data_IF_085415910064
#
_entry.id   IF_085415910064
#
_cell.length_a   1.000
_cell.length_b   1.000
_cell.length_c   1.000
_cell.angle_alpha   90.00
_cell.angle_beta   90.00
_cell.angle_gamma   90.00
#
_symmetry.space_group_name_H-M   'P 1'
#
loop_
_entity.id
_entity.type
_entity.pdbx_description
1 polymer ?
#
# COMPACT_ATOMS: atom_id res chain seq x y z
N UNK A 1 -28.48 -32.04 -0.65
CA UNK A 1 -27.94 -32.06 -1.97
C UNK A 1 -26.68 -31.51 -1.51
N UNK A 2 -25.32 -31.84 -1.43
CA UNK A 2 -24.50 -30.80 -0.87
C UNK A 2 -23.13 -29.70 -0.77
N UNK A 3 -23.54 -28.93 0.03
CA UNK A 3 -22.64 -26.93 0.49
C UNK A 3 -21.41 -27.12 -0.01
N UNK A 4 -20.94 -28.57 -0.31
CA UNK A 4 -19.31 -29.02 0.22
C UNK A 4 -18.44 -29.23 -1.40
N UNK A 5 -19.13 -28.42 -3.11
CA UNK A 5 -18.69 -28.87 -3.73
C UNK A 5 -18.46 -27.56 -4.73
N UNK A 6 -19.15 -26.37 -4.23
CA UNK A 6 -18.73 -25.71 -4.99
C UNK A 6 -17.42 -24.87 -4.54
N UNK A 7 -16.44 -25.08 -3.63
CA UNK A 7 -15.29 -24.21 -3.06
C UNK A 7 -14.21 -24.71 -3.40
N UNK A 8 -14.30 -26.04 -4.30
CA UNK A 8 -12.73 -27.03 -4.43
C UNK A 8 -12.14 -26.21 -5.30
N UNK A 9 -12.84 -25.79 -6.50
CA UNK A 9 -11.68 -25.78 -7.68
C UNK A 9 -11.23 -24.68 -7.47
N UNK A 10 -11.19 -23.59 -6.62
CA UNK A 10 -10.54 -22.28 -6.16
C UNK A 10 -8.84 -22.54 -5.85
N UNK A 11 -8.79 -23.55 -5.92
CA UNK A 11 -7.33 -24.10 -5.07
C UNK A 11 -6.90 -24.64 -6.49
N UNK A 12 -7.17 -25.17 -7.99
CA UNK A 12 -6.18 -25.63 -8.88
C UNK A 12 -6.77 -24.88 -9.98
N UNK A 13 -6.83 -23.50 -9.68
CA UNK A 13 -6.95 -22.52 -10.55
C UNK A 13 -5.91 -21.72 -10.31
N UNK A 14 -4.54 -21.47 -11.17
CA UNK A 14 -3.61 -20.81 -10.98
C UNK A 14 -3.52 -19.51 -10.94
N UNK A 15 -2.74 -19.00 -10.38
CA UNK A 15 -3.01 -17.27 -9.81
C UNK A 15 -2.84 -16.59 -11.08
N UNK A 16 -3.97 -15.53 -10.90
CA UNK A 16 -4.65 -14.39 -11.73
C UNK A 16 -5.00 -14.96 -13.74
N UNK A 17 -5.64 -16.46 -13.29
CA UNK A 17 -6.27 -16.77 -14.41
C UNK A 17 -7.87 -16.89 -13.70
N UNK A 18 -8.85 -16.00 -14.43
CA UNK A 18 -9.80 -15.77 -14.84
C UNK A 18 -11.37 -16.95 -14.92
N UNK A 19 -12.11 -17.35 -13.98
CA UNK A 19 -12.72 -18.52 -14.59
C UNK A 19 -13.87 -17.40 -15.23
N UNK A 20 -14.23 -18.61 -16.32
CA UNK A 20 -14.96 -17.72 -17.20
C UNK A 20 -15.86 -19.38 -17.91
N UNK A 21 -17.54 -18.70 -17.54
CA UNK A 21 -18.15 -20.18 -17.75
C UNK A 21 -18.52 -20.16 -19.39
N UNK A 22 -18.12 -19.08 -20.64
CA UNK A 22 -18.57 -19.09 -21.75
C UNK A 22 -17.41 -19.71 -22.72
N UNK A 23 -17.19 -20.59 -22.97
CA UNK A 23 -16.02 -21.55 -23.80
C UNK A 23 -16.59 -22.26 -24.97
N UNK A 24 -17.50 -21.53 -26.05
CA UNK A 24 -18.12 -22.02 -27.09
C UNK A 24 -17.08 -21.78 -27.99
N UNK A 25 -16.18 -22.46 -28.67
CA UNK A 25 -15.22 -22.51 -29.51
C UNK A 25 -14.09 -22.19 -29.04
N UNK A 26 -12.96 -22.72 -28.77
CA UNK A 26 -11.60 -22.55 -28.89
C UNK A 26 -10.31 -23.63 -29.51
N UNK A 27 -9.72 -23.34 -30.02
CA UNK A 27 -9.15 -23.91 -31.14
C UNK A 27 -8.46 -25.73 -30.34
N UNK A 28 -7.92 -26.53 -30.66
CA UNK A 28 -7.38 -27.35 -30.08
C UNK A 28 -5.95 -26.37 -29.51
N UNK A 29 -5.22 -25.62 -30.12
CA UNK A 29 -4.17 -25.62 -30.23
C UNK A 29 -4.16 -24.34 -28.76
N UNK A 30 -5.59 -23.55 -29.41
CA UNK A 30 -4.87 -22.98 -27.71
C UNK A 30 -5.63 -23.49 -26.61
N UNK A 31 -6.58 -24.64 -26.80
CA UNK A 31 -6.73 -25.56 -25.25
C UNK A 31 -4.89 -25.85 -24.90
N UNK A 32 -4.70 -26.16 -25.97
CA UNK A 32 -3.40 -27.25 -25.60
C UNK A 32 -1.79 -26.01 -24.80
N UNK A 33 -2.29 -25.03 -25.21
CA UNK A 33 -1.45 -23.66 -25.06
C UNK A 33 -1.75 -23.30 -23.67
N UNK A 34 -3.07 -23.44 -23.14
CA UNK A 34 -3.43 -23.16 -21.49
C UNK A 34 -3.44 -24.14 -21.01
N UNK A 35 -3.23 -25.34 -20.77
CA UNK A 35 -2.64 -26.28 -20.65
C UNK A 35 -1.01 -26.45 -19.87
N UNK A 36 -0.25 -25.93 -21.32
CA UNK A 36 1.12 -25.86 -20.73
C UNK A 36 1.19 -25.09 -19.62
N UNK A 37 0.62 -23.83 -20.17
CA UNK A 37 0.25 -22.88 -19.26
C UNK A 37 -0.15 -22.86 -17.86
N UNK A 38 -0.60 -23.98 -17.80
CA UNK A 38 -0.98 -24.28 -16.32
C UNK A 38 -0.01 -25.31 -15.41
N UNK A 39 0.59 -25.81 -16.60
CA UNK A 39 1.84 -26.65 -16.12
C UNK A 39 2.71 -26.09 -15.52
N UNK A 40 3.39 -25.29 -16.26
CA UNK A 40 4.19 -23.77 -15.92
C UNK A 40 3.92 -23.58 -14.60
N UNK A 41 2.78 -23.24 -14.67
CA UNK A 41 2.20 -22.32 -13.56
C UNK A 41 2.33 -23.34 -12.17
N UNK A 42 1.83 -24.37 -12.09
CA UNK A 42 2.42 -25.00 -10.79
C UNK A 42 3.82 -25.23 -10.78
N UNK A 43 4.49 -25.62 -11.32
CA UNK A 43 5.89 -25.88 -11.25
C UNK A 43 6.34 -24.36 -10.81
N UNK A 44 5.80 -23.44 -11.09
CA UNK A 44 6.56 -22.07 -10.25
C UNK A 44 5.83 -22.02 -9.21
N UNK A 45 4.56 -22.65 -8.67
CA UNK A 45 3.76 -22.25 -7.36
C UNK A 45 4.39 -23.11 -6.62
N UNK A 46 5.00 -24.21 -7.06
CA UNK A 46 5.89 -25.07 -6.11
C UNK A 46 7.07 -24.79 -5.40
N UNK A 47 7.71 -24.02 -6.13
CA UNK A 47 9.00 -23.30 -6.15
C UNK A 47 9.06 -22.25 -5.16
N UNK A 48 7.84 -21.75 -5.47
CA UNK A 48 7.59 -20.50 -4.33
C UNK A 48 7.16 -20.50 -3.19
N UNK A 49 6.46 -21.91 -2.84
CA UNK A 49 6.02 -22.18 -1.54
C UNK A 49 7.37 -22.54 -1.03
N UNK A 50 8.10 -23.66 -1.69
CA UNK A 50 9.81 -23.77 -1.00
C UNK A 50 10.25 -22.66 -0.94
N UNK A 51 10.32 -21.56 -1.52
CA UNK A 51 10.74 -20.51 -1.31
C UNK A 51 10.69 -19.29 -0.60
N UNK A 52 9.40 -19.28 0.31
CA UNK A 52 8.17 -18.94 1.11
C UNK A 52 8.81 -18.76 2.23
N UNK A 53 9.66 -17.17 2.37
CA UNK A 53 9.79 -16.55 4.01
C UNK A 53 8.79 -16.24 4.82
N UNK A 54 8.80 -15.85 5.80
CA UNK A 54 8.52 -15.62 7.21
C UNK A 54 7.30 -14.16 6.43
N UNK A 55 8.41 -13.11 5.83
CA UNK A 55 6.96 -12.13 5.60
C UNK A 55 7.00 -11.91 4.43
N UNK A 56 5.58 -12.10 4.29
CA UNK A 56 4.56 -11.94 3.29
C UNK A 56 3.66 -10.87 2.38
N UNK A 57 3.85 -10.10 1.19
CA UNK A 57 2.65 -9.37 1.37
C UNK A 57 1.38 -9.13 1.56
N UNK A 58 0.48 -8.43 1.88
CA UNK A 58 -0.42 -8.20 2.29
C UNK A 58 -1.82 -8.65 1.51
N UNK A 59 -2.73 -9.12 1.62
CA UNK A 59 -3.73 -8.87 1.33
C UNK A 59 -4.43 -7.88 0.99
N UNK A 60 -4.92 -7.39 -0.39
CA UNK A 60 -6.27 -6.34 -0.78
C UNK A 60 -7.36 -6.80 -0.29
N UNK A 61 -7.57 -5.78 0.23
CA UNK A 61 -9.36 -5.76 1.17
C UNK A 61 -10.25 -5.30 -0.08
N UNK A 62 -9.73 -5.01 -1.76
CA UNK A 62 -10.36 -4.31 -2.78
C UNK A 62 -9.90 -5.33 -3.87
N UNK A 63 -10.96 -5.40 -4.81
CA UNK A 63 -10.26 -5.70 -6.01
C UNK A 63 -9.67 -5.17 -7.22
N UNK A 64 -8.11 -5.21 -7.51
CA UNK A 64 -7.56 -4.37 -8.64
C UNK A 64 -7.50 -5.36 -9.47
N UNK A 65 -7.62 -6.22 -10.13
CA UNK A 65 -8.19 -6.65 -11.36
C UNK A 65 -8.34 -5.94 -12.69
N UNK A 66 -9.00 -4.37 -12.59
CA UNK A 66 -9.52 -2.89 -13.28
C UNK A 66 -8.15 -2.69 -13.13
N UNK A 67 -7.24 -2.04 -11.81
CA UNK A 67 -7.16 -1.26 -11.72
C UNK A 67 -7.72 -0.37 -10.26
N UNK A 68 -7.09 0.78 -9.74
CA UNK A 68 -7.71 1.33 -8.51
C UNK A 68 -8.26 2.85 -9.40
N UNK A 69 -9.86 2.83 -9.12
CA UNK A 69 -10.39 3.92 -9.87
C UNK A 69 -10.13 5.39 -9.66
N UNK A 70 -10.28 5.68 -10.81
CA UNK A 70 -10.06 7.34 -10.47
C UNK A 70 -8.22 7.69 -10.12
N UNK A 71 -7.41 6.67 -9.84
CA UNK A 71 -6.19 7.14 -9.88
C UNK A 71 -4.95 6.35 -10.65
N UNK A 72 -5.15 4.79 -10.75
CA UNK A 72 -4.32 4.03 -11.37
C UNK A 72 -4.38 2.87 -11.95
N UNK A 73 -3.79 2.56 -12.95
CA UNK A 73 -4.30 1.56 -13.77
C UNK A 73 -3.62 0.00 -13.60
N UNK A 74 -4.17 -1.02 -13.92
CA UNK A 74 -4.36 -2.22 -13.45
C UNK A 74 -2.62 -2.22 -13.63
N UNK A 75 -2.17 -1.82 -15.02
CA UNK A 75 -0.59 -1.60 -15.42
C UNK A 75 0.85 -1.57 -14.10
N UNK A 76 -0.14 -0.49 -13.57
CA UNK A 76 1.16 0.33 -12.64
C UNK A 76 0.71 -0.02 -11.41
N UNK A 77 -0.49 -0.53 -10.82
CA UNK A 77 -0.40 -1.17 -9.53
C UNK A 77 0.03 -2.24 -9.53
N UNK A 78 0.13 -3.23 -10.73
CA UNK A 78 0.86 -4.53 -10.75
C UNK A 78 2.43 -4.39 -10.43
N UNK A 79 3.06 -3.07 -11.20
CA UNK A 79 4.08 -3.30 -11.41
C UNK A 79 4.37 -2.73 -9.75
N UNK A 80 3.44 -1.56 -8.93
CA UNK A 80 4.24 -1.36 -7.72
C UNK A 80 3.40 -2.71 -6.56
N UNK A 81 2.52 -3.83 -6.83
CA UNK A 81 2.37 -4.86 -5.77
C UNK A 81 3.30 -6.22 -6.30
N UNK A 82 3.32 -6.38 -7.45
CA UNK A 82 3.97 -7.62 -7.73
C UNK A 82 5.77 -7.28 -8.27
N UNK A 83 6.51 -6.50 -8.20
CA UNK A 83 7.48 -6.04 -8.93
C UNK A 83 8.64 -5.11 -7.27
N UNK A 84 7.71 -4.48 -7.40
CA UNK A 84 8.91 -3.24 -6.46
C UNK A 84 8.82 -3.63 -4.85
N UNK A 85 7.17 -3.80 -4.47
CA UNK A 85 6.95 -4.49 -3.19
C UNK A 85 7.26 -6.11 -2.93
N UNK A 86 7.26 -6.72 -3.95
CA UNK A 86 7.56 -8.24 -3.97
C UNK A 86 9.42 -8.52 -3.87
N UNK A 87 10.23 -7.50 -4.31
CA UNK A 87 11.56 -7.40 -4.20
C UNK A 87 11.75 -7.04 -2.73
N UNK A 88 11.17 -6.02 -1.99
CA UNK A 88 11.22 -5.66 -0.82
C UNK A 88 11.14 -6.79 0.14
N UNK A 89 10.40 -7.68 -0.25
CA UNK A 89 9.43 -8.93 0.68
C UNK A 89 10.77 -9.63 0.46
N UNK A 90 11.36 -10.01 -0.47
CA UNK A 90 11.98 -10.48 -0.79
C UNK A 90 13.69 -10.30 -0.15
N UNK A 91 13.84 -9.16 -0.74
CA UNK A 91 15.01 -8.87 0.29
C UNK A 91 15.06 -8.61 1.56
N UNK A 92 13.84 -8.56 2.30
CA UNK A 92 13.94 -8.57 3.58
C UNK A 92 13.42 -9.91 4.63
N UNK A 93 13.30 -11.35 3.53
CA UNK A 93 13.26 -12.48 4.15
C UNK A 93 14.55 -12.78 4.07
N UNK A 94 15.29 -12.60 2.68
CA UNK A 94 16.76 -12.95 3.28
C UNK A 94 17.78 -12.22 3.79
N UNK A 95 17.63 -11.02 4.21
CA UNK A 95 18.33 -10.04 4.79
C UNK A 95 18.00 -10.45 6.76
N UNK A 96 16.72 -11.38 7.21
CA UNK A 96 16.17 -11.34 8.38
C UNK A 96 16.53 -12.85 8.71
N UNK A 97 16.32 -13.76 7.93
CA UNK A 97 16.93 -15.57 8.22
C UNK A 97 18.36 -15.43 8.67
N UNK A 98 18.45 -16.26 9.49
CA UNK A 98 19.40 -16.51 10.23
C UNK A 98 20.36 -15.71 11.02
N UNK A 99 19.51 -14.35 11.21
CA UNK A 99 20.00 -13.58 11.59
C UNK A 99 19.17 -13.49 13.65
N UNK A 100 19.59 -12.48 14.46
CA UNK A 100 18.72 -12.28 15.46
C UNK A 100 17.48 -11.42 15.34
N UNK A 101 16.75 -11.38 13.78
CA UNK A 101 15.65 -10.25 13.42
C UNK A 101 14.75 -11.67 13.01
N UNK A 102 15.48 -13.22 13.14
CA UNK A 102 14.55 -14.03 12.45
C UNK A 102 13.05 -14.16 13.90
N UNK A 103 11.87 -14.20 12.62
CA UNK A 103 10.68 -14.53 13.38
C UNK A 103 10.21 -13.68 14.77
N UNK A 104 10.36 -12.16 14.38
CA UNK A 104 10.47 -11.26 14.98
C UNK A 104 9.23 -10.51 14.03
N UNK A 105 8.51 -9.49 14.86
CA UNK A 105 7.26 -8.40 14.19
C UNK A 105 8.07 -7.40 13.24
N UNK A 106 7.45 -6.78 12.40
CA UNK A 106 8.36 -6.00 11.85
C UNK A 106 8.18 -4.41 12.31
N UNK A 107 7.68 -4.46 12.77
CA UNK A 107 7.92 -3.03 13.97
C UNK A 107 9.21 -3.31 14.64
N UNK A 108 9.56 -4.64 15.55
CA UNK A 108 10.68 -5.10 15.98
C UNK A 108 12.22 -4.86 15.07
N UNK A 109 11.78 -5.56 13.64
CA UNK A 109 12.53 -5.14 13.21
C UNK A 109 13.26 -3.85 12.50
N UNK A 110 12.51 -3.19 12.29
CA UNK A 110 12.50 -1.88 11.90
C UNK A 110 13.38 -1.30 12.73
N UNK A 111 12.55 -0.86 14.47
CA UNK A 111 13.48 -0.14 15.41
C UNK A 111 14.70 -0.76 15.94
N UNK A 112 15.06 -2.25 15.93
CA UNK A 112 16.64 -2.82 15.82
C UNK A 112 17.31 -2.27 15.13
N UNK A 113 16.93 -2.10 13.72
CA UNK A 113 17.90 -1.88 12.35
C UNK A 113 18.27 -0.33 12.23
N UNK A 114 16.76 0.31 13.08
CA UNK A 114 17.15 1.78 13.01
C UNK A 114 18.81 2.50 13.32
N UNK A 115 19.01 3.59 12.12
CA UNK A 115 20.07 4.56 12.24
C UNK A 115 21.85 3.16 12.25
N UNK A 116 21.54 1.83 11.92
CA UNK A 116 22.49 1.25 11.88
C UNK A 116 23.42 0.73 10.63
N UNK A 117 24.08 1.39 9.62
CA UNK A 117 24.64 1.11 8.46
C UNK A 117 24.99 -0.66 8.38
N UNK A 118 25.50 -1.28 9.45
CA UNK A 118 25.65 -2.78 9.06
C UNK A 118 24.09 -3.16 9.01
N UNK A 119 23.04 -3.00 9.50
CA UNK A 119 21.71 -3.07 9.06
C UNK A 119 21.13 -2.74 7.78
N UNK A 120 21.13 -1.91 7.24
CA UNK A 120 21.09 -1.25 6.32
C UNK A 120 20.01 -1.80 5.51
N UNK A 121 20.54 -2.95 4.88
CA UNK A 121 19.66 -3.60 3.83
C UNK A 121 18.08 -3.89 4.22
N UNK A 122 18.22 -4.66 5.51
CA UNK A 122 17.14 -5.04 6.34
C UNK A 122 16.19 -4.20 6.76
N UNK A 123 16.84 -3.01 7.54
CA UNK A 123 16.23 -1.79 7.52
C UNK A 123 15.10 -1.17 6.41
N UNK A 124 15.92 -0.94 5.31
CA UNK A 124 15.43 -0.03 3.81
C UNK A 124 14.00 -1.34 3.86
N UNK A 125 14.86 -2.48 3.93
CA UNK A 125 13.47 -3.38 3.16
C UNK A 125 12.46 -3.43 3.85
N UNK A 126 12.22 -3.77 5.42
CA UNK A 126 11.65 -3.52 6.62
C UNK A 126 10.77 -2.52 6.67
N UNK A 127 11.38 -1.08 6.31
CA UNK A 127 10.55 0.19 6.36
C UNK A 127 9.78 0.72 4.72
N UNK A 128 10.33 -0.29 3.66
CA UNK A 128 9.72 -0.02 2.14
C UNK A 128 8.51 -1.38 2.96
N UNK A 129 8.64 -1.87 3.11
CA UNK A 129 7.64 -3.16 3.19
C UNK A 129 6.23 -2.75 3.85
N UNK A 130 6.78 -2.14 5.10
CA UNK A 130 5.79 -0.97 5.96
C UNK A 130 5.43 0.16 5.06
N UNK A 131 5.78 0.94 3.99
CA UNK A 131 5.63 2.06 3.56
C UNK A 131 4.25 1.26 2.39
N UNK A 132 4.57 0.38 1.57
CA UNK A 132 3.67 -0.11 1.05
C UNK A 132 2.14 -1.01 1.61
N UNK A 133 2.77 -1.30 2.94
CA UNK A 133 1.20 -2.52 3.23
C UNK A 133 0.45 -0.73 3.84
N UNK A 134 1.07 -0.29 4.13
CA UNK A 134 0.33 1.20 5.05
C UNK A 134 -0.28 1.93 3.81
N UNK A 135 0.44 2.23 2.85
CA UNK A 135 -0.15 2.44 0.88
C UNK A 135 -1.45 2.12 0.79
N UNK A 136 -1.56 0.87 0.67
CA UNK A 136 -2.62 0.14 0.19
C UNK A 136 -3.70 0.17 1.43
N UNK A 137 -3.62 -0.03 2.63
CA UNK A 137 -4.57 0.61 3.58
C UNK A 137 -5.32 2.19 3.23
N UNK A 138 -4.48 3.15 2.81
CA UNK A 138 -4.64 4.39 2.84
C UNK A 138 -5.31 4.79 1.29
N UNK A 139 -5.57 3.27 0.44
CA UNK A 139 -6.39 3.98 -0.72
C UNK A 139 -7.61 2.95 -0.62
N UNK A 140 -8.82 3.25 -0.94
CA UNK A 140 -10.11 3.24 -0.55
C UNK A 140 -10.56 3.03 -2.36
N UNK A 141 -11.34 2.07 -3.31
CA UNK A 141 -11.60 2.09 -4.64
C UNK A 141 -12.48 3.50 -4.73
N UNK A 142 -13.04 4.54 -5.30
CA UNK A 142 -13.72 5.17 -5.33
C UNK A 142 -13.66 6.74 -4.39
N UNK A 143 -12.77 6.29 -3.33
CA UNK A 143 -12.14 7.50 -2.35
C UNK A 143 -13.44 7.12 -1.46
N UNK A 144 -13.15 8.26 -0.52
CA UNK A 144 -14.14 8.29 0.56
C UNK A 144 -14.12 10.14 1.00
N UNK A 145 -15.36 10.28 1.35
CA UNK A 145 -15.57 11.85 2.31
C UNK A 145 -14.91 11.92 2.95
N UNK A 146 -14.10 13.07 3.67
CA UNK A 146 -13.33 13.32 4.95
C UNK A 146 -14.58 13.62 5.98
N UNK A 147 -14.22 12.92 6.90
CA UNK A 147 -15.29 12.28 8.01
C UNK A 147 -15.30 13.86 9.12
N UNK A 148 -16.34 13.92 9.82
CA UNK A 148 -16.68 15.16 10.19
C UNK A 148 -15.57 15.25 11.71
N UNK A 149 -15.54 14.46 12.64
CA UNK A 149 -14.58 14.66 13.49
C UNK A 149 -12.79 14.92 13.03
N UNK A 150 -12.67 14.24 12.00
CA UNK A 150 -11.38 14.55 11.38
C UNK A 150 -11.63 16.30 10.50
N UNK A 151 -12.27 16.10 10.12
CA UNK A 151 -12.72 17.74 9.14
C UNK A 151 -12.25 18.62 10.66
N UNK A 152 -13.48 18.55 12.04
CA UNK A 152 -13.45 19.36 12.83
C UNK A 152 -11.87 19.66 13.53
N UNK A 153 -10.83 18.49 13.66
CA UNK A 153 -9.82 18.44 13.93
C UNK A 153 -8.92 19.43 13.19
N UNK A 154 -9.07 19.22 11.51
CA UNK A 154 -8.46 20.05 10.81
C UNK A 154 -8.36 21.66 10.83
N UNK A 155 -10.05 21.88 11.24
CA UNK A 155 -10.37 23.17 11.11
C UNK A 155 -9.78 23.87 12.23
N UNK A 156 -9.59 23.42 13.37
CA UNK A 156 -9.15 23.66 14.89
C UNK A 156 -7.63 24.09 14.17
N UNK A 157 -6.59 23.72 13.87
CA UNK A 157 -4.99 23.67 13.29
C UNK A 157 -5.24 24.57 11.81
N UNK A 158 -5.59 24.37 10.48
CA UNK A 158 -5.46 25.18 9.43
C UNK A 158 -6.82 26.02 9.09
N UNK A 159 -7.57 26.22 10.26
CA UNK A 159 -8.40 26.84 9.73
C UNK A 159 -8.53 28.81 9.56
N UNK A 160 -7.83 28.93 9.24
CA UNK A 160 -7.48 30.59 8.78
C UNK A 160 -8.68 31.45 8.39
N UNK A 161 -9.37 32.57 8.90
CA UNK A 161 -10.17 33.36 8.46
C UNK A 161 -11.44 33.07 7.63
N UNK A 162 -12.11 31.61 7.57
CA UNK A 162 -13.11 30.60 7.49
C UNK A 162 -13.03 31.06 5.81
N UNK A 163 -12.09 31.19 5.16
CA UNK A 163 -12.57 31.56 3.81
C UNK A 163 -11.80 30.21 2.87
N UNK A 164 -11.27 29.49 3.07
CA UNK A 164 -10.53 28.06 3.11
C UNK A 164 -11.39 27.20 3.10
N UNK A 165 -11.97 26.02 2.31
CA UNK A 165 -12.01 24.72 2.86
C UNK A 165 -10.68 24.15 3.18
N UNK A 166 -11.07 23.73 4.69
CA UNK A 166 -9.66 23.41 5.39
C UNK A 166 -9.38 21.71 4.77
N UNK A 167 -10.60 21.28 4.21
CA UNK A 167 -10.08 19.93 3.29
C UNK A 167 -9.22 20.30 2.43
N UNK A 168 -9.24 21.01 1.62
CA UNK A 168 -9.12 21.43 0.17
C UNK A 168 -7.50 22.19 0.56
N UNK A 169 -6.88 23.10 2.04
CA UNK A 169 -5.91 23.70 2.42
C UNK A 169 -4.91 22.16 2.56
N UNK A 170 -5.19 20.85 3.47
CA UNK A 170 -4.82 19.94 3.50
C UNK A 170 -4.50 19.26 2.48
N UNK A 171 -5.39 18.84 1.11
CA UNK A 171 -5.02 18.81 0.32
C UNK A 171 -3.56 19.60 -0.36
N UNK A 172 -3.71 20.50 -0.39
CA UNK A 172 -2.67 21.93 -1.05
C UNK A 172 -1.62 21.56 -0.34
N UNK A 173 -1.24 21.57 0.90
CA UNK A 173 -0.01 20.88 1.52
C UNK A 173 0.70 19.51 1.44
N UNK A 174 -0.33 18.76 1.21
CA UNK A 174 -0.01 17.39 0.91
C UNK A 174 1.01 17.38 -0.69
N UNK A 175 -0.40 18.14 -1.53
CA UNK A 175 0.70 18.59 -2.73
C UNK A 175 2.05 19.26 -2.80
N UNK A 176 1.86 20.21 -1.86
CA UNK A 176 3.34 20.72 -1.89
C UNK A 176 4.22 20.50 -1.98
N UNK A 177 4.32 19.53 -0.19
CA UNK A 177 5.70 18.46 -0.04
C UNK A 177 5.31 17.22 -1.66
N UNK A 178 4.74 16.76 -1.81
CA UNK A 178 4.90 15.95 -2.84
C UNK A 178 5.31 16.80 -4.09
N UNK A 179 5.41 17.94 -4.15
CA UNK A 179 6.09 18.24 -5.24
C UNK A 179 7.48 18.61 -5.06
N UNK A 180 7.64 19.32 -3.90
CA UNK A 180 9.09 19.43 -2.92
C UNK A 180 10.06 18.46 -3.06
N UNK A 181 9.35 17.35 -3.02
CA UNK A 181 10.43 15.72 -3.07
C UNK A 181 10.97 15.45 -4.10
N UNK A 182 12.55 16.06 -4.58
CA UNK A 182 13.11 16.60 -5.63
C UNK A 182 13.63 15.08 -6.31
N UNK A 183 14.00 14.08 -5.00
CA UNK A 183 14.64 12.41 -5.51
C UNK A 183 13.80 11.71 -6.32
N UNK A 184 12.08 11.89 -6.26
CA UNK A 184 10.96 11.12 -6.28
C UNK A 184 11.33 9.45 -6.53
N UNK A 185 11.84 9.70 -4.96
CA UNK A 185 12.24 7.93 -3.97
C UNK A 185 11.76 8.16 -2.71
N UNK A 186 10.89 8.07 -2.82
CA UNK A 186 9.96 8.08 -1.16
C UNK A 186 8.88 8.14 -1.05
N UNK A 187 8.65 8.46 0.20
CA UNK A 187 7.13 8.46 0.66
C UNK A 187 6.63 9.76 0.92
N UNK A 188 5.37 10.29 1.03
CA UNK A 188 5.13 11.65 2.11
C UNK A 188 3.64 11.03 2.98
N UNK A 189 3.46 11.20 3.95
CA UNK A 189 2.76 11.26 5.19
C UNK A 189 1.65 12.76 5.43
N UNK A 190 0.88 12.03 5.48
CA UNK A 190 -0.16 12.65 6.61
C UNK A 190 -0.04 12.02 8.31
N UNK A 191 0.55 13.50 9.31
CA UNK A 191 0.60 12.37 10.43
C UNK A 191 -0.08 13.12 11.30
N UNK A 192 -0.33 12.62 12.95
CA UNK A 192 -0.27 12.99 14.01
C UNK A 192 1.13 12.77 14.51
N UNK A 193 1.14 14.05 15.11
CA UNK A 193 2.94 14.26 16.14
C UNK A 193 2.63 14.25 17.56
N UNK A 194 1.45 13.31 17.50
CA UNK A 194 0.96 13.93 19.33
C UNK A 194 0.33 14.72 19.94
N UNK A 195 0.68 15.86 19.14
CA UNK A 195 0.06 17.38 19.29
C UNK A 195 -0.34 18.28 18.11
N UNK A 196 -0.38 18.10 17.27
CA UNK A 196 -0.72 18.67 15.50
C UNK A 196 -0.38 17.51 14.82
N UNK A 197 -1.57 17.90 13.82
CA UNK A 197 -1.58 17.20 11.80
C UNK A 197 -0.02 17.86 11.55
N UNK A 198 0.83 17.36 10.69
CA UNK A 198 1.68 17.38 10.18
C UNK A 198 2.01 16.31 8.85
N UNK A 199 2.85 17.40 7.61
CA UNK A 199 3.03 16.53 6.53
C UNK A 199 4.73 16.52 6.18
N UNK A 200 4.77 15.30 6.61
CA UNK A 200 6.25 14.74 6.60
C UNK A 200 6.48 14.13 5.40
N UNK A 201 7.44 14.21 4.95
CA UNK A 201 8.60 13.50 3.47
C UNK A 201 9.45 12.58 4.34
N UNK A 202 9.71 11.65 3.79
CA UNK A 202 10.21 9.96 4.46
C UNK A 202 10.89 9.91 2.96
N UNK A 203 12.13 9.91 2.91
CA UNK A 203 13.42 9.64 1.98
C UNK A 203 13.09 7.74 1.79
N UNK A 204 13.26 6.74 0.30
CA UNK A 204 13.26 5.70 0.27
C UNK A 204 14.34 4.96 1.47
N UNK A 205 13.78 3.84 1.81
CA UNK A 205 13.93 3.28 3.05
C UNK A 205 14.04 3.94 4.55
N UNK A 206 13.36 5.21 4.41
CA UNK A 206 12.90 5.45 6.00
C UNK A 206 11.37 5.08 6.12
N UNK A 207 10.49 4.96 7.49
CA UNK A 207 9.23 5.34 7.86
C UNK A 207 8.89 5.96 8.77
N UNK A 208 7.65 5.89 9.22
CA UNK A 208 7.31 6.74 10.33
C UNK A 208 7.27 5.82 11.83
N UNK A 209 7.37 4.31 11.44
CA UNK A 209 7.88 3.60 12.35
C UNK A 209 9.03 4.01 12.94
N UNK A 210 9.08 4.16 14.37
CA UNK A 210 10.70 4.54 14.80
C UNK A 210 10.60 5.97 15.36
N UNK A 211 10.10 7.08 14.39
CA UNK A 211 9.33 8.20 15.08
C UNK A 211 8.54 8.28 15.62
N UNK A 212 8.39 9.50 16.47
CA UNK A 212 6.63 9.31 17.58
C UNK A 212 6.04 9.80 16.76
N UNK A 213 5.35 9.46 15.52
CA UNK A 213 4.77 10.17 14.76
C UNK A 213 3.95 8.87 14.62
N UNK A 214 2.33 9.48 14.49
CA UNK A 214 1.16 8.17 13.77
C UNK A 214 0.74 8.47 12.63
N UNK A 215 0.92 7.86 11.47
CA UNK A 215 1.11 7.93 9.79
C UNK A 215 -0.56 7.79 9.77
N UNK A 216 -1.44 8.68 9.17
CA UNK A 216 -2.54 8.63 8.42
C UNK A 216 -2.97 8.12 7.91
N UNK A 217 -2.30 8.79 6.38
CA UNK A 217 -2.26 8.50 4.93
C UNK A 217 -0.75 8.86 4.48
N UNK A 218 -0.97 7.80 3.42
CA UNK A 218 0.67 7.78 2.82
C UNK A 218 0.38 8.00 0.98
N UNK A 219 1.07 8.69 0.46
CA UNK A 219 1.69 8.87 -0.65
C UNK A 219 2.49 8.49 -0.74
N UNK A 220 2.95 7.48 -1.96
CA UNK A 220 4.23 6.70 -2.46
C UNK A 220 4.16 7.83 -3.67
N UNK A 221 5.49 8.09 -3.61
CA UNK A 221 5.90 9.36 -4.51
C UNK A 221 7.38 8.86 -5.53
N UNK A 222 7.58 7.53 -5.30
CA UNK A 222 8.39 6.75 -6.46
C UNK A 222 7.95 7.45 -7.83
N UNK A 223 9.00 7.75 -8.71
CA UNK A 223 8.94 7.33 -9.96
C UNK A 223 7.74 5.97 -10.90
N UNK A 224 8.20 5.14 -10.04
CA UNK A 224 7.58 3.74 -10.22
C UNK A 224 6.29 3.69 -9.80
N UNK A 225 5.96 4.68 -9.22
CA UNK A 225 4.38 4.26 -8.62
C UNK A 225 3.62 5.07 -9.49
N UNK A 226 4.07 6.70 -10.67
CA UNK A 226 2.79 7.14 -11.66
C UNK A 226 3.45 7.25 -12.74
N UNK A 227 4.64 6.76 -12.88
CA UNK A 227 5.03 7.18 -14.50
C UNK A 227 4.54 6.21 -15.93
N UNK A 228 3.77 5.33 -15.08
CA UNK A 228 2.96 4.42 -16.71
C UNK A 228 1.54 5.10 -16.99
N UNK A 229 1.42 5.63 -16.04
CA UNK A 229 -0.39 6.26 -16.65
C UNK A 229 -0.52 7.93 -16.57
N UNK A 230 0.85 8.36 -15.88
CA UNK A 230 1.18 9.97 -15.85
C UNK A 230 2.39 10.30 -16.24
N UNK A 231 3.55 9.61 -17.09
CA UNK A 231 4.40 9.92 -17.63
C UNK A 231 5.60 10.65 -15.96
N UNK A 232 7.18 11.16 -16.76
CA UNK A 232 7.69 11.82 -16.09
C UNK A 232 6.88 13.03 -15.36
N UNK A 233 6.50 13.70 -16.12
CA UNK A 233 6.39 15.42 -15.75
C UNK A 233 5.16 15.16 -14.86
N UNK A 234 3.97 14.34 -14.35
CA UNK A 234 2.63 14.45 -14.48
C UNK A 234 2.08 14.07 -13.10
N UNK A 235 3.62 14.05 -11.91
CA UNK A 235 3.11 14.08 -10.23
C UNK A 235 1.81 14.90 -9.75
N UNK A 236 1.87 15.86 -9.81
CA UNK A 236 1.26 16.60 -9.34
C UNK A 236 -0.58 16.35 -9.76
N UNK A 237 -0.95 15.75 -11.30
CA UNK A 237 -1.95 15.03 -11.54
C UNK A 237 -2.14 13.97 -10.52
N UNK A 238 -1.40 13.19 -10.63
CA UNK A 238 -0.96 12.33 -9.85
C UNK A 238 -1.24 12.35 -8.48
N UNK A 239 -0.52 13.06 -7.53
CA UNK A 239 -0.90 13.43 -6.46
C UNK A 239 -2.97 14.50 -6.47
N UNK A 240 -3.21 14.97 -7.24
CA UNK A 240 -4.40 15.43 -7.45
C UNK A 240 -5.53 14.35 -7.30
N UNK A 241 -5.27 13.65 -8.42
CA UNK A 241 -6.22 11.78 -8.40
C UNK A 241 -5.96 11.28 -7.17
N UNK A 242 -5.10 11.16 -5.96
CA UNK A 242 -4.89 10.43 -5.18
C UNK A 242 -6.29 11.16 -4.04
N UNK A 243 -6.01 11.74 -4.04
CA UNK A 243 -7.25 12.30 -3.32
C UNK A 243 -8.72 11.71 -3.70
N UNK A 244 -8.60 11.36 -4.78
CA UNK A 244 -9.69 10.84 -5.15
C UNK A 244 -10.22 9.37 -4.85
N UNK A 245 -9.02 8.32 -4.77
CA UNK A 245 -8.87 6.90 -4.22
C UNK A 245 -8.71 7.03 -2.48
N UNK A 246 -8.57 8.06 -1.63
CA UNK A 246 -7.44 8.08 -0.78
C UNK A 246 -8.30 7.69 0.54
N UNK A 247 -8.36 7.17 1.86
CA UNK A 247 -9.03 6.30 2.64
C UNK A 247 -9.61 6.98 3.81
N UNK A 248 -9.99 8.44 3.90
CA UNK A 248 -9.98 9.56 4.60
C UNK A 248 -10.61 8.34 6.64
N UNK A 249 -11.80 7.72 6.24
CA UNK A 249 -12.15 7.15 7.41
C UNK A 249 -10.74 6.75 8.00
N UNK A 250 -9.68 5.89 7.51
CA UNK A 250 -8.83 5.02 7.94
C UNK A 250 -7.61 6.24 9.07
N UNK A 251 -7.71 7.20 7.72
CA UNK A 251 -7.31 8.61 9.14
C UNK A 251 -7.87 8.99 10.28
N UNK A 252 -8.96 8.86 10.24
CA UNK A 252 -10.17 9.05 10.90
C UNK A 252 -9.51 8.37 12.57
N UNK A 253 -9.86 7.35 11.93
CA UNK A 253 -9.83 5.96 13.22
C UNK A 253 -8.94 6.08 13.71
N UNK A 254 -7.56 6.34 13.12
CA UNK A 254 -5.99 6.41 13.77
C UNK A 254 -5.65 7.51 14.72
N UNK A 255 -6.32 8.72 14.22
CA UNK A 255 -6.75 9.55 15.08
C UNK A 255 -7.57 9.83 16.13
N UNK A 256 -8.47 9.21 16.19
CA UNK A 256 -9.24 8.88 17.25
C UNK A 256 -8.79 7.79 18.57
N UNK A 257 -8.05 6.93 17.98
CA UNK A 257 -7.50 5.95 18.68
C UNK A 257 -6.13 6.69 19.87
N UNK A 258 -5.23 7.45 18.73
CA UNK A 258 -4.17 8.03 19.10
C UNK A 258 -4.63 9.00 20.09
N UNK A 259 -5.68 10.26 19.99
CA UNK A 259 -6.52 10.83 21.19
C UNK A 259 -7.14 10.18 22.16
N UNK A 260 -7.42 8.66 22.16
CA UNK A 260 -8.38 8.35 23.32
C UNK A 260 -9.88 8.61 23.18
N UNK A 261 -9.92 9.38 22.12
CA UNK A 261 -11.54 9.41 21.50
C UNK A 261 -12.37 8.12 21.33
N UNK A 262 -11.46 7.24 20.76
CA UNK A 262 -11.95 6.15 20.08
C UNK A 262 -12.60 4.69 20.55
N UNK A 263 -12.64 5.17 22.23
CA UNK A 263 -13.66 4.41 23.09
C UNK A 263 -14.47 3.81 23.90
N UNK A 264 -15.68 4.85 22.91
CA UNK A 264 -16.92 4.99 23.10
C UNK A 264 -17.82 4.85 22.22
N UNK A 265 -17.72 3.55 21.54
CA UNK A 265 -18.74 2.39 20.81
C UNK A 265 -18.38 1.42 20.49
N UNK A 266 -18.65 0.57 21.01
CA UNK A 266 -18.68 -1.07 20.90
C UNK A 266 -18.58 -2.01 22.09
N UNK A 267 -20.01 -2.13 22.55
CA UNK A 267 -20.28 -2.63 23.44
C UNK A 267 -21.66 -3.32 22.84
#
# INVERSE_FOLDING_TARGET
>A
MRRTLRHGYHAYVPKGALLKTDMLASSPQLVTAVFRETEAAAERADRANDDAGFFSRPRLNYPVASGIPAFISRRQFDVQYNIFHHDAVETLNRHTLGTSLEGHSLETVIRRTSFDATQAAAHTAAAEHFNYCFFYKSLRPWGTAVPKQLREAFQLQYGRDGSVDVVEEVKRLLTVVVLSHQERCGWVYLVWTGKQFDVVEFPHGACPIGSDLIPLLAINVHEGAYSLDYGLSGLEQYAQNYFRACNWFLAERYYLQATGRGSSCDA
#
